data_IF_965806389651
#
_entry.id   IF_965806389651
#
_cell.length_a   1.000
_cell.length_b   1.000
_cell.length_c   1.000
_cell.angle_alpha   90.00
_cell.angle_beta   90.00
_cell.angle_gamma   90.00
#
_symmetry.space_group_name_H-M   'P 1'
#
loop_
_entity.id
_entity.type
_entity.pdbx_description
1 polymer ?
#
# COMPACT_ATOMS: atom_id res chain seq x y z
N UNK A 1 -24.24 -32.30 -14.89
CA UNK A 1 -24.95 -31.26 -13.75
C UNK A 1 -23.81 -30.73 -13.06
N UNK A 2 -24.14 -29.69 -12.62
CA UNK A 2 -22.60 -29.14 -12.01
C UNK A 2 -23.24 -28.43 -10.51
N UNK A 3 -23.34 -28.79 -9.55
CA UNK A 3 -24.04 -28.25 -7.75
C UNK A 3 -23.54 -27.07 -7.50
N UNK A 4 -24.27 -25.71 -7.36
CA UNK A 4 -23.86 -24.66 -7.24
C UNK A 4 -23.41 -24.19 -6.02
N UNK A 5 -21.90 -24.04 -5.77
CA UNK A 5 -20.96 -24.06 -5.34
C UNK A 5 -20.61 -22.17 -5.57
N UNK A 6 -21.08 -21.74 -5.06
CA UNK A 6 -20.82 -20.20 -4.22
C UNK A 6 -20.22 -19.72 -5.24
N UNK A 7 -20.95 -18.73 -6.04
CA UNK A 7 -20.60 -17.73 -7.36
C UNK A 7 -19.61 -16.69 -5.91
N UNK A 8 -18.53 -16.14 -6.53
CA UNK A 8 -18.26 -15.44 -5.62
C UNK A 8 -18.62 -14.21 -6.21
N UNK A 9 -19.06 -12.97 -5.37
CA UNK A 9 -19.86 -12.05 -5.70
C UNK A 9 -18.85 -11.00 -5.82
N UNK A 10 -19.06 -10.42 -7.18
CA UNK A 10 -18.20 -9.00 -7.44
C UNK A 10 -18.05 -8.34 -6.28
N UNK A 11 -16.66 -7.90 -5.97
CA UNK A 11 -16.71 -6.30 -5.07
C UNK A 11 -16.41 -5.21 -6.09
N UNK A 12 -17.61 -4.40 -6.15
CA UNK A 12 -18.10 -3.21 -6.74
C UNK A 12 -16.74 -1.86 -5.83
N UNK A 13 -15.41 -2.50 -6.47
CA UNK A 13 -14.00 -1.38 -5.80
C UNK A 13 -13.93 -0.64 -7.03
N UNK A 14 -14.19 0.67 -7.03
CA UNK A 14 -13.74 1.91 -8.25
C UNK A 14 -12.36 1.94 -7.95
N UNK A 15 -11.34 1.61 -9.04
CA UNK A 15 -9.95 1.71 -9.44
C UNK A 15 -9.92 3.08 -9.58
N UNK A 16 -9.16 3.70 -8.79
CA UNK A 16 -8.81 5.27 -9.40
C UNK A 16 -8.24 5.58 -10.76
N UNK A 17 -8.60 7.28 -11.37
CA UNK A 17 -8.42 6.98 -12.65
C UNK A 17 -7.08 7.26 -12.92
N UNK A 18 -6.21 6.37 -13.35
CA UNK A 18 -4.55 6.22 -13.73
C UNK A 18 -4.11 7.22 -14.24
N UNK A 19 -5.28 8.16 -15.29
CA UNK A 19 -4.56 9.60 -16.32
C UNK A 19 -3.87 10.85 -15.02
N UNK A 20 -4.94 10.76 -14.00
CA UNK A 20 -5.32 11.72 -12.68
C UNK A 20 -5.07 11.25 -11.61
N UNK A 21 -3.28 10.38 -11.23
CA UNK A 21 -3.09 10.01 -10.02
C UNK A 21 -2.48 11.37 -9.32
N UNK A 22 -2.03 11.62 -8.32
CA UNK A 22 -2.17 12.46 -7.26
C UNK A 22 -0.79 12.79 -7.60
N UNK A 23 0.04 14.07 -7.56
CA UNK A 23 1.15 14.58 -7.28
C UNK A 23 2.09 13.84 -6.48
N UNK A 24 2.01 13.80 -4.90
CA UNK A 24 2.16 12.84 -4.16
C UNK A 24 2.29 11.27 -4.41
N UNK A 25 2.17 10.61 -3.30
CA UNK A 25 2.01 9.28 -3.23
C UNK A 25 0.87 9.03 -3.97
N UNK A 26 0.66 7.64 -4.68
CA UNK A 26 -0.66 7.64 -5.63
C UNK A 26 -1.47 6.74 -4.70
N UNK A 27 -0.95 6.33 -3.16
CA UNK A 27 -1.78 5.39 -2.20
C UNK A 27 -2.50 6.90 -1.19
N UNK A 28 -1.90 7.91 -1.33
CA UNK A 28 -2.72 8.91 -0.10
C UNK A 28 -4.11 8.92 -0.08
N UNK A 29 -4.53 9.01 -0.82
CA UNK A 29 -6.19 9.40 -0.50
C UNK A 29 -6.94 8.15 -0.13
N UNK A 30 -6.52 6.69 0.32
CA UNK A 30 -6.93 5.58 0.85
C UNK A 30 -6.01 4.71 1.84
N UNK A 31 -4.89 5.55 2.12
CA UNK A 31 -3.65 5.57 2.93
C UNK A 31 -4.21 5.61 4.24
N UNK A 32 -4.05 4.52 5.22
CA UNK A 32 -4.48 4.53 6.41
C UNK A 32 -3.31 5.17 7.60
N UNK A 33 -2.01 5.86 7.16
CA UNK A 33 -1.40 6.06 7.70
C UNK A 33 -0.51 7.37 6.50
N UNK A 34 -1.60 7.95 5.95
CA UNK A 34 -0.94 8.72 5.03
C UNK A 34 -0.45 10.02 6.16
N UNK A 35 0.45 10.60 5.81
CA UNK A 35 1.29 11.61 6.44
C UNK A 35 1.41 13.50 5.35
N UNK A 36 1.56 14.36 5.57
CA UNK A 36 0.93 15.59 4.82
C UNK A 36 2.17 15.44 3.64
N UNK A 37 3.22 14.90 3.70
CA UNK A 37 4.39 14.73 2.68
C UNK A 37 3.99 13.78 1.33
N UNK A 38 2.65 12.85 1.81
CA UNK A 38 2.10 11.81 0.81
C UNK A 38 1.51 12.67 -0.21
N UNK A 39 0.75 13.96 0.03
CA UNK A 39 0.20 14.69 -0.51
C UNK A 39 1.03 15.26 -1.37
N UNK A 40 2.10 15.58 -1.46
CA UNK A 40 3.31 16.94 -1.46
C UNK A 40 4.03 16.20 -2.88
N UNK A 41 4.54 15.11 -2.27
CA UNK A 41 5.83 13.92 -3.02
C UNK A 41 5.76 13.23 -2.85
N UNK A 42 6.20 12.55 -3.72
CA UNK A 42 6.12 10.89 -3.86
C UNK A 42 7.13 10.35 -3.06
N UNK A 43 7.53 9.16 -2.56
CA UNK A 43 8.50 8.86 -1.80
C UNK A 43 9.09 7.83 -2.44
N UNK A 44 10.62 7.89 -1.95
CA UNK A 44 11.69 7.78 -2.60
C UNK A 44 11.73 6.27 -2.55
N UNK A 45 12.45 5.23 -3.31
CA UNK A 45 12.16 3.79 -3.00
C UNK A 45 13.75 2.90 -2.48
N UNK A 46 13.43 2.27 -0.98
CA UNK A 46 14.62 2.01 -0.27
C UNK A 46 14.42 0.55 -0.19
N UNK A 47 15.49 -0.03 0.08
CA UNK A 47 15.33 -1.63 0.34
C UNK A 47 14.82 -1.77 1.67
N UNK A 48 14.24 -3.06 2.31
CA UNK A 48 13.28 -3.52 3.85
C UNK A 48 13.67 -4.75 4.09
N UNK A 49 14.10 -4.81 5.13
CA UNK A 49 14.23 -6.38 5.52
C UNK A 49 12.94 -7.13 5.66
N UNK A 50 12.94 -7.83 4.94
CA UNK A 50 11.69 -9.22 5.23
C UNK A 50 12.08 -9.74 6.49
N UNK A 51 10.65 -9.90 6.99
CA UNK A 51 10.77 -11.12 8.16
C UNK A 51 10.31 -12.12 7.82
N UNK A 52 10.03 -12.01 6.80
CA UNK A 52 9.07 -13.55 6.63
C UNK A 52 8.96 -13.44 5.05
N UNK A 53 9.90 -14.13 4.15
CA UNK A 53 9.99 -14.61 3.05
C UNK A 53 11.19 -15.31 2.53
N UNK A 54 10.80 -16.25 1.35
CA UNK A 54 11.88 -16.63 0.81
C UNK A 54 12.63 -15.89 -0.52
N UNK A 55 13.65 -14.98 -0.23
CA UNK A 55 13.89 -14.40 -1.18
C UNK A 55 14.56 -15.24 -2.43
N UNK A 56 14.67 -14.83 -3.41
CA UNK A 56 15.62 -15.35 -4.44
C UNK A 56 16.91 -14.70 -4.41
N UNK A 57 18.24 -15.16 -4.15
CA UNK A 57 19.46 -15.15 -4.05
C UNK A 57 19.69 -13.73 -4.47
N UNK A 58 20.53 -12.79 -3.79
CA UNK A 58 20.42 -11.58 -4.35
C UNK A 58 19.31 -10.26 -4.83
N UNK A 59 18.16 -10.98 -4.29
CA UNK A 59 16.94 -10.14 -4.22
C UNK A 59 16.99 -9.32 -2.91
N UNK A 60 16.14 -7.77 -3.03
CA UNK A 60 16.01 -6.91 -1.63
C UNK A 60 14.31 -6.67 -1.91
N UNK A 61 13.66 -6.62 -1.37
CA UNK A 61 12.35 -6.21 -1.21
C UNK A 61 12.51 -4.65 -0.82
N UNK A 62 11.88 -4.06 -2.04
CA UNK A 62 12.27 -2.28 -1.83
C UNK A 62 9.97 -1.83 -1.56
N UNK A 63 10.36 -1.02 -0.64
CA UNK A 63 9.06 -0.05 -0.57
C UNK A 63 9.00 1.57 -0.64
N UNK A 64 8.19 2.26 -1.35
CA UNK A 64 8.06 4.04 -1.26
C UNK A 64 7.25 4.15 -0.43
N UNK A 65 6.75 4.48 0.73
CA UNK A 65 6.85 5.06 1.76
C UNK A 65 7.37 5.44 3.00
N UNK A 66 7.04 6.58 3.49
CA UNK A 66 7.52 7.13 4.44
C UNK A 66 6.96 7.17 5.79
N UNK A 67 6.07 6.30 6.43
CA UNK A 67 5.97 5.43 7.29
C UNK A 67 6.51 3.99 7.21
N UNK A 68 7.42 3.43 6.52
CA UNK A 68 7.39 2.27 6.51
C UNK A 68 8.35 1.48 7.32
N UNK A 69 8.88 2.28 8.16
CA UNK A 69 10.06 2.00 9.48
C UNK A 69 8.81 1.90 10.68
N UNK A 70 8.00 3.08 10.95
CA UNK A 70 7.17 3.13 11.91
C UNK A 70 6.22 1.82 11.56
N UNK A 71 5.24 1.32 9.82
CA UNK A 71 4.82 0.32 10.35
C UNK A 71 5.28 -0.63 10.25
N UNK A 72 6.72 -1.07 10.15
CA UNK A 72 7.29 -2.53 10.40
C UNK A 72 7.66 -2.66 12.28
N UNK A 73 7.57 -1.78 13.19
CA UNK A 73 7.55 -1.40 14.31
C UNK A 73 6.15 -1.50 14.79
N UNK A 74 5.46 -1.47 14.23
CA UNK A 74 4.01 -1.41 14.67
C UNK A 74 3.88 0.18 15.88
N UNK A 75 4.50 1.02 15.69
CA UNK A 75 4.27 2.51 16.44
C UNK A 75 3.50 3.80 14.93
N UNK A 76 3.32 3.11 13.96
CA UNK A 76 2.76 3.85 12.86
C UNK A 76 1.47 4.68 13.27
N UNK A 77 1.40 5.91 13.26
CA UNK A 77 0.31 6.56 13.72
C UNK A 77 -0.90 6.09 12.54
N UNK A 78 -2.66 6.11 12.68
CA UNK A 78 -3.28 5.84 11.51
C UNK A 78 -4.06 7.32 11.68
N UNK A 79 -4.27 7.67 10.45
CA UNK A 79 -5.12 9.08 10.53
C UNK A 79 -6.51 9.01 10.18
N UNK A 80 -6.98 9.44 11.71
CA UNK A 80 -7.99 9.21 12.02
C UNK A 80 -9.21 9.76 10.98
N UNK A 81 -10.31 9.01 10.53
CA UNK A 81 -11.59 9.87 9.52
C UNK A 81 -12.04 10.78 9.57
N UNK A 82 -11.93 11.53 9.03
CA UNK A 82 -12.73 13.23 9.29
C UNK A 82 -14.13 13.03 9.35
#
# INVERSE_FOLDING_TARGET
>A
DASARDRLESIEVEIPDLANLPAGCAFEPRCRWAVDRCGIESPVQIPVRSSQGRLAEGTVHQVACWESENIAAGTALEKQPS
#
